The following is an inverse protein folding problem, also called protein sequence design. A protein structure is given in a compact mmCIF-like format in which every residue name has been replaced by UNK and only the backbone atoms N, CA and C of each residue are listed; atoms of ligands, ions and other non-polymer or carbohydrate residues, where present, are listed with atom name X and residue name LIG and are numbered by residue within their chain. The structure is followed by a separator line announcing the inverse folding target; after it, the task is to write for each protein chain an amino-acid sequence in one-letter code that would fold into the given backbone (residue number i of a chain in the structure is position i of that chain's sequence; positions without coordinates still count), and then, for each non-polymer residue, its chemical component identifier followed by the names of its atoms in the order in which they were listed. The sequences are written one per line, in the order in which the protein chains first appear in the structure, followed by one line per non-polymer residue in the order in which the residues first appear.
data_IF_064260818567
#
_entry.id   IF_064260818567
#
_cell.length_a   1.000
_cell.length_b   1.000
_cell.length_c   1.000
_cell.angle_alpha   90.00
_cell.angle_beta   90.00
_cell.angle_gamma   90.00
#
_symmetry.space_group_name_H-M   'P 1'
#
loop_
_entity.id
_entity.type
_entity.pdbx_description
1 polymer ?
#
# COMPACT_ATOMS: atom_id res chain seq x y z
N UNK A 1 -28.19 -25.78 -43.75
CA UNK A 1 -26.65 -25.82 -42.84
C UNK A 1 -26.54 -24.32 -42.90
N UNK A 2 -26.83 -23.31 -43.70
CA UNK A 2 -25.74 -21.88 -43.58
C UNK A 2 -26.89 -20.67 -43.03
N UNK A 3 -27.79 -21.38 -42.07
CA UNK A 3 -29.06 -20.11 -41.27
C UNK A 3 -28.03 -19.83 -40.06
N UNK A 4 -27.17 -20.81 -39.69
CA UNK A 4 -26.75 -20.71 -38.33
C UNK A 4 -25.54 -19.96 -37.88
N UNK A 5 -25.08 -19.59 -38.62
CA UNK A 5 -23.92 -18.68 -38.68
C UNK A 5 -23.70 -17.60 -38.77
N UNK A 6 -24.69 -16.44 -38.96
CA UNK A 6 -25.34 -15.37 -38.80
C UNK A 6 -25.59 -14.40 -37.85
N UNK A 7 -25.65 -15.13 -36.53
CA UNK A 7 -25.95 -14.60 -35.13
C UNK A 7 -24.69 -14.47 -34.29
N UNK A 8 -24.27 -14.73 -34.51
CA UNK A 8 -22.77 -14.81 -33.67
C UNK A 8 -22.13 -13.15 -33.29
N UNK A 9 -22.42 -12.61 -34.19
CA UNK A 9 -21.47 -10.94 -35.22
C UNK A 9 -21.88 -10.12 -34.54
N UNK A 10 -23.35 -9.90 -33.53
CA UNK A 10 -23.74 -8.74 -32.91
C UNK A 10 -23.57 -8.57 -31.45
N UNK A 11 -22.86 -9.04 -30.93
CA UNK A 11 -22.62 -8.33 -29.53
C UNK A 11 -21.45 -7.03 -29.87
N UNK A 12 -21.48 -6.57 -30.52
CA UNK A 12 -20.59 -5.11 -30.49
C UNK A 12 -20.99 -4.82 -29.22
N UNK A 13 -20.50 -4.65 -27.94
CA UNK A 13 -20.62 -3.91 -26.64
C UNK A 13 -20.51 -2.74 -27.05
N UNK A 14 -22.10 -2.36 -26.85
CA UNK A 14 -22.23 -0.84 -26.53
C UNK A 14 -20.59 -0.12 -25.66
N UNK A 15 -19.68 0.23 -26.68
CA UNK A 15 -18.96 1.14 -24.93
C UNK A 15 -19.79 2.18 -24.28
N UNK A 16 -20.40 1.59 -23.15
CA UNK A 16 -21.08 2.62 -22.07
C UNK A 16 -20.02 3.48 -21.92
N UNK A 17 -20.10 4.70 -22.11
CA UNK A 17 -18.97 5.75 -21.57
C UNK A 17 -19.20 5.22 -19.83
N UNK A 18 -17.61 5.61 -19.22
CA UNK A 18 -17.69 5.00 -18.02
C UNK A 18 -17.69 5.67 -17.08
N UNK A 19 -18.80 5.85 -15.93
CA UNK A 19 -19.31 6.78 -15.40
C UNK A 19 -18.32 6.15 -13.15
N UNK A 20 -18.57 6.79 -12.94
CA UNK A 20 -17.75 7.40 -12.03
C UNK A 20 -17.71 6.22 -10.94
N UNK A 21 -18.63 5.38 -10.54
CA UNK A 21 -18.93 4.28 -9.93
C UNK A 21 -18.11 2.85 -10.81
N UNK A 22 -17.88 3.01 -12.30
CA UNK A 22 -16.82 2.15 -12.74
C UNK A 22 -15.74 2.16 -12.59
N UNK A 23 -15.30 3.33 -12.99
CA UNK A 23 -13.91 4.02 -12.71
C UNK A 23 -13.85 3.62 -11.32
N UNK A 24 -13.89 3.66 -9.89
CA UNK A 24 -14.08 3.18 -9.02
C UNK A 24 -13.97 1.50 -8.64
N UNK A 25 -14.06 1.11 -9.30
CA UNK A 25 -14.42 -0.20 -9.42
C UNK A 25 -13.20 -1.01 -10.09
N UNK A 26 -13.07 -0.11 -11.31
CA UNK A 26 -11.68 -0.30 -11.94
C UNK A 26 -10.55 -0.38 -11.05
N UNK A 27 -10.46 0.76 -10.10
CA UNK A 27 -9.36 1.46 -9.67
C UNK A 27 -9.14 0.13 -8.23
N UNK A 28 -10.58 -0.26 -7.73
CA UNK A 28 -10.26 -1.24 -6.30
C UNK A 28 -9.51 -2.74 -6.68
N UNK A 29 -9.93 -2.94 -8.23
CA UNK A 29 -9.18 -3.81 -9.07
C UNK A 29 -7.95 -3.57 -9.08
N UNK A 30 -7.32 -2.90 -9.15
CA UNK A 30 -6.01 -2.57 -10.34
C UNK A 30 -5.10 -1.34 -9.51
N UNK A 31 -5.57 -0.26 -8.97
CA UNK A 31 -4.27 0.21 -7.74
C UNK A 31 -3.88 -0.35 -7.31
N UNK A 32 -2.40 -0.27 -7.30
CA UNK A 32 -1.05 -0.40 -6.34
C UNK A 32 -1.06 0.19 -5.13
N UNK A 33 -1.27 0.77 -4.67
CA UNK A 33 -1.24 1.76 -3.00
C UNK A 33 -2.41 0.55 -2.39
N UNK A 34 -3.28 0.66 -2.84
CA UNK A 34 -4.55 -0.72 -2.61
C UNK A 34 -4.03 -2.06 -2.39
N UNK A 35 -3.30 -2.44 -3.40
CA UNK A 35 -3.09 -3.72 -3.34
C UNK A 35 -1.83 -3.93 -2.04
N UNK A 36 -0.76 -2.99 -2.59
CA UNK A 36 0.10 -2.49 -1.13
C UNK A 36 -0.55 -2.69 0.11
N UNK A 37 -1.47 -1.75 0.29
CA UNK A 37 -2.40 -1.57 1.95
C UNK A 37 -3.00 -3.21 1.92
N UNK A 38 -3.05 -3.77 1.44
CA UNK A 38 -3.60 -4.85 1.52
C UNK A 38 -2.41 -6.22 1.69
N UNK A 39 -1.44 -6.28 0.98
CA UNK A 39 -0.43 -7.12 1.60
C UNK A 39 0.27 -6.61 2.74
N UNK A 40 -0.15 -5.71 3.29
CA UNK A 40 0.70 -4.90 4.55
C UNK A 40 -0.43 -5.32 5.65
N UNK A 41 -1.62 -5.34 5.50
CA UNK A 41 -3.03 -6.06 6.22
C UNK A 41 -2.97 -7.31 6.65
N UNK A 42 -2.35 -8.44 5.58
CA UNK A 42 -2.18 -9.40 5.44
C UNK A 42 -0.61 -9.59 6.56
N UNK A 43 0.17 -9.13 6.29
CA UNK A 43 1.15 -9.33 7.23
C UNK A 43 1.21 -8.78 8.55
N UNK A 44 0.62 -7.85 8.74
CA UNK A 44 -0.24 -7.37 10.09
C UNK A 44 -1.05 -8.23 10.74
N UNK A 45 -1.31 -9.16 10.14
CA UNK A 45 -2.40 -10.25 10.67
C UNK A 45 -1.56 -11.79 11.09
N UNK A 46 -0.21 -11.96 10.84
CA UNK A 46 0.34 -12.34 11.05
C UNK A 46 1.19 -12.30 12.19
N UNK A 47 0.75 -11.11 12.89
CA UNK A 47 1.06 -10.73 14.34
C UNK A 47 0.72 -11.17 15.27
N UNK A 48 -0.46 -11.56 15.10
CA UNK A 48 -1.11 -12.58 15.93
C UNK A 48 -0.61 -13.94 16.34
N UNK A 49 -0.40 -14.72 15.29
CA UNK A 49 0.49 -16.04 15.66
C UNK A 49 1.56 -15.80 16.14
N UNK A 50 2.51 -14.99 15.22
CA UNK A 50 3.60 -14.22 16.32
C UNK A 50 3.60 -14.55 17.40
N UNK A 51 2.41 -13.40 17.87
CA UNK A 51 2.55 -13.00 19.50
C UNK A 51 1.99 -14.59 20.31
N UNK A 52 1.05 -15.34 19.54
CA UNK A 52 0.55 -16.80 20.42
C UNK A 52 1.54 -17.58 19.86
N UNK A 53 3.04 -17.66 19.65
CA UNK A 53 4.05 -18.60 19.63
C UNK A 53 4.56 -18.52 20.67
N UNK A 54 5.01 -17.44 21.35
CA UNK A 54 5.76 -17.33 22.39
C UNK A 54 5.24 -18.10 23.68
N UNK A 55 3.56 -18.29 23.44
CA UNK A 55 3.08 -19.10 24.94
C UNK A 55 3.09 -20.86 24.29
N UNK A 56 3.60 -20.94 23.46
CA UNK A 56 3.61 -22.27 22.88
C UNK A 56 4.73 -23.10 23.07
N UNK A 57 5.08 -24.32 22.86
CA UNK A 57 5.92 -24.87 23.38
C UNK A 57 7.03 -25.02 22.35
N UNK A 58 8.17 -24.62 22.70
CA UNK A 58 9.38 -24.22 21.30
C UNK A 58 10.58 -25.78 21.19
N UNK A 59 11.04 -26.27 20.17
CA UNK A 59 11.47 -27.08 20.19
C UNK A 59 12.56 -26.80 19.26
N UNK A 60 13.81 -27.45 19.94
CA UNK A 60 15.13 -26.64 19.25
C UNK A 60 16.09 -28.05 19.19
N UNK A 61 16.88 -28.28 18.12
CA UNK A 61 17.62 -29.18 17.74
C UNK A 61 18.71 -28.36 17.45
N UNK A 62 20.27 -29.15 18.59
CA UNK A 62 21.40 -28.54 18.34
C UNK A 62 22.37 -29.57 17.80
N UNK A 63 23.09 -29.10 17.09
CA UNK A 63 24.63 -30.37 16.89
C UNK A 63 25.82 -29.25 16.74
N UNK A 64 26.50 -30.31 17.21
CA UNK A 64 27.54 -29.08 17.36
C UNK A 64 29.11 -30.34 16.78
N UNK A 65 29.86 -29.74 16.60
CA UNK A 65 31.39 -30.48 16.11
C UNK A 65 32.67 -29.39 16.20
N UNK A 66 33.11 -29.51 17.32
CA UNK A 66 34.22 -28.93 17.67
C UNK A 66 35.90 -29.68 17.46
N UNK A 67 36.79 -29.07 16.93
CA UNK A 67 37.74 -30.04 16.28
C UNK A 67 39.25 -29.26 17.56
N UNK A 68 39.28 -29.82 18.14
CA UNK A 68 40.46 -28.82 19.37
C UNK A 68 42.17 -29.92 19.24
N UNK A 69 43.25 -28.59 19.23
CA UNK A 69 44.57 -28.98 19.00
C UNK A 69 45.07 -28.59 20.42
N UNK A 70 45.91 -29.10 21.32
CA UNK A 70 46.12 -28.75 22.46
C UNK A 70 47.93 -29.07 22.11
N UNK A 71 48.73 -28.13 22.76
CA UNK A 71 49.83 -28.28 22.48
C UNK A 71 50.08 -28.27 24.02
N UNK A 72 50.84 -29.59 24.60
CA UNK A 72 51.40 -29.38 26.08
C UNK A 72 52.47 -29.50 26.13
N UNK A 73 53.13 -28.24 25.95
CA UNK A 73 54.11 -27.67 26.26
C UNK A 73 55.37 -28.34 27.06
N UNK A 74 54.84 -29.01 28.53
CA UNK A 74 55.64 -29.83 29.11
C UNK A 74 55.59 -30.98 29.07
N UNK A 75 55.01 -31.29 27.85
CA UNK A 75 55.04 -32.73 27.71
C UNK A 75 56.05 -33.05 25.80
N UNK A 76 55.81 -31.56 25.17
CA UNK A 76 56.42 -31.41 23.71
C UNK A 76 55.18 -32.23 23.02
N UNK A 77 53.96 -32.33 23.32
CA UNK A 77 53.09 -33.65 22.87
C UNK A 77 51.47 -32.49 22.43
N UNK A 78 51.81 -32.16 21.04
CA UNK A 78 50.47 -31.82 20.18
C UNK A 78 49.24 -33.12 20.34
N UNK A 79 48.25 -33.06 20.87
CA UNK A 79 47.24 -33.64 20.44
C UNK A 79 45.94 -32.93 19.80
N UNK A 80 45.26 -33.43 18.81
CA UNK A 80 43.92 -33.22 18.18
C UNK A 80 42.98 -34.04 18.68
N UNK A 81 41.62 -33.14 19.13
CA UNK A 81 40.69 -34.42 19.58
C UNK A 81 39.49 -33.79 19.46
N UNK A 82 38.24 -34.27 18.85
CA UNK A 82 36.80 -33.68 18.26
C UNK A 82 36.48 -34.02 19.61
N UNK A 83 35.20 -32.64 19.64
CA UNK A 83 34.00 -32.95 20.82
C UNK A 83 32.87 -32.64 19.53
N UNK A 84 31.86 -33.99 19.89
CA UNK A 84 30.70 -33.44 18.77
C UNK A 84 30.12 -34.11 20.01
N UNK A 85 28.57 -33.15 19.34
CA UNK A 85 27.12 -33.56 20.00
C UNK A 85 25.96 -33.21 19.69
N UNK A 86 24.74 -33.67 20.17
CA UNK A 86 23.51 -32.86 19.48
C UNK A 86 22.60 -32.95 21.06
N UNK A 87 21.90 -32.55 20.89
CA UNK A 87 21.02 -32.11 21.80
C UNK A 87 19.29 -31.37 20.84
N UNK A 88 18.35 -32.12 21.45
CA UNK A 88 17.24 -31.46 21.63
C UNK A 88 16.65 -31.32 22.84
N UNK A 89 16.06 -29.84 22.76
CA UNK A 89 15.68 -29.38 23.86
C UNK A 89 14.36 -28.51 23.64
N UNK A 90 13.16 -29.54 24.16
CA UNK A 90 11.68 -28.74 24.66
C UNK A 90 11.77 -27.74 25.68
N UNK A 91 10.91 -26.40 25.57
CA UNK A 91 10.35 -25.46 26.44
C UNK A 91 9.18 -25.13 26.38
N UNK A 92 8.54 -25.09 27.33
CA UNK A 92 7.18 -24.86 27.14
C UNK A 92 6.87 -23.55 28.55
N UNK A 93 7.11 -22.36 28.41
CA UNK A 93 6.64 -21.18 29.22
C UNK A 93 5.02 -21.48 29.41
N UNK A 94 5.47 -21.75 31.27
CA UNK A 94 4.47 -22.02 31.90
C UNK A 94 3.64 -20.38 32.90
N UNK A 95 4.77 -20.12 32.73
CA UNK A 95 4.18 -18.37 33.31
C UNK A 95 5.47 -17.16 32.45
N UNK A 96 4.92 -16.82 31.46
CA UNK A 96 5.57 -15.63 31.48
C UNK A 96 4.89 -14.35 30.79
N UNK A 97 4.66 -13.92 31.94
CA UNK A 97 3.36 -12.29 31.65
C UNK A 97 3.86 -11.66 30.17
N UNK A 98 5.04 -11.16 30.30
CA UNK A 98 5.69 -10.48 29.19
C UNK A 98 5.34 -11.19 28.05
N UNK A 99 5.19 -12.65 27.48
CA UNK A 99 4.36 -13.38 26.19
C UNK A 99 2.82 -12.68 26.42
N UNK A 100 2.08 -12.95 27.59
CA UNK A 100 0.79 -12.96 27.40
C UNK A 100 0.46 -11.28 26.90
N UNK A 101 1.32 -10.50 27.42
CA UNK A 101 1.04 -8.99 27.11
C UNK A 101 1.37 -8.94 25.42
N UNK A 102 2.98 -9.24 24.93
CA UNK A 102 2.63 -9.68 23.57
C UNK A 102 1.71 -10.34 22.69
N UNK A 103 1.58 -11.55 23.15
CA UNK A 103 0.23 -11.80 22.65
C UNK A 103 -1.36 -10.57 22.61
N UNK A 104 -1.60 -9.78 23.45
CA UNK A 104 -2.11 -8.67 23.47
C UNK A 104 -1.73 -8.08 22.61
N UNK A 105 -0.44 -7.34 22.40
CA UNK A 105 -0.18 -6.27 21.66
C UNK A 105 -0.53 -6.94 19.86
N UNK A 106 -0.25 -8.25 19.87
CA UNK A 106 -0.60 -8.91 18.20
C UNK A 106 -1.66 -9.19 18.37
N UNK A 107 -3.10 -8.74 18.99
CA UNK A 107 -4.32 -9.00 18.74
C UNK A 107 -4.57 -7.27 17.93
N UNK A 108 -4.23 -6.03 19.16
CA UNK A 108 -3.91 -4.67 18.33
C UNK A 108 -3.21 -4.20 17.47
N UNK A 109 -1.98 -4.94 17.50
CA UNK A 109 -1.33 -4.93 15.51
C UNK A 109 -2.34 -5.60 14.46
N UNK A 110 -2.90 -6.28 15.11
CA UNK A 110 -3.99 -6.74 13.52
C UNK A 110 -4.67 -5.67 13.79
N UNK A 111 -5.78 -5.34 14.62
CA UNK A 111 -6.45 -3.58 14.26
C UNK A 111 -5.89 -2.69 14.02
N UNK A 112 -4.88 -2.22 14.09
CA UNK A 112 -4.22 -1.35 13.56
C UNK A 112 -4.02 -1.47 11.86
N UNK A 113 -3.56 -2.55 11.40
CA UNK A 113 -3.07 -3.23 10.11
C UNK A 113 -4.73 -2.90 9.38
N UNK A 114 -6.03 -3.64 10.14
CA UNK A 114 -7.03 -2.85 9.53
C UNK A 114 -7.47 -1.86 9.59
N UNK A 115 -7.46 -0.81 10.53
CA UNK A 115 -7.77 0.60 10.58
C UNK A 115 -7.11 1.30 9.29
N UNK A 116 -5.69 0.82 9.32
CA UNK A 116 -4.98 1.36 8.07
C UNK A 116 -5.18 0.65 6.61
N UNK A 117 -5.93 -0.20 6.53
CA UNK A 117 -6.21 -0.59 4.80
C UNK A 117 -7.77 0.33 4.85
N UNK A 118 -8.54 0.49 5.67
CA UNK A 118 -9.58 0.98 5.85
C UNK A 118 -9.65 2.45 5.05
N UNK A 119 -8.31 3.38 5.57
CA UNK A 119 -7.94 4.33 5.42
C UNK A 119 -7.26 4.04 4.05
N UNK A 120 -6.37 3.53 3.72
CA UNK A 120 -6.02 3.67 2.51
C UNK A 120 -7.73 3.25 1.59
N UNK A 121 -8.17 2.20 1.70
CA UNK A 121 -9.81 2.51 0.40
C UNK A 121 -10.39 3.63 0.84
N UNK A 122 -10.14 4.65 1.73
CA UNK A 122 -11.04 6.07 1.78
C UNK A 122 -10.09 6.61 0.76
N UNK A 123 -9.42 6.48 0.68
CA UNK A 123 -7.70 7.51 0.11
C UNK A 123 -8.03 7.27 -1.41
N UNK A 124 -8.31 5.78 -1.87
CA UNK A 124 -8.31 5.28 -2.92
C UNK A 124 -9.96 6.07 -3.55
N UNK A 125 -11.01 6.18 -3.03
CA UNK A 125 -12.39 6.62 -2.93
C UNK A 125 -11.99 8.34 -3.74
N UNK A 126 -11.51 8.72 -2.76
CA UNK A 126 -10.66 10.57 -3.37
C UNK A 126 -10.23 10.67 -4.50
N UNK A 127 -8.96 9.67 -4.09
CA UNK A 127 -8.08 9.61 -5.64
C UNK A 127 -9.12 9.04 -6.96
N UNK A 128 -10.09 8.42 -6.96
CA UNK A 128 -10.96 7.96 -8.08
C UNK A 128 -11.74 8.84 -8.68
N UNK A 129 -12.67 9.84 -7.40
CA UNK A 129 -13.54 10.78 -7.59
C UNK A 129 -12.30 12.21 -8.46
N UNK A 130 -11.57 12.20 -7.81
CA UNK A 130 -10.65 13.24 -7.91
C UNK A 130 -9.91 13.21 -10.18
N UNK A 131 -9.46 11.84 -9.59
CA UNK A 131 -8.62 11.66 -11.31
C UNK A 131 -9.78 11.59 -12.14
N UNK A 132 -11.30 11.16 -12.24
CA UNK A 132 -13.15 11.13 -12.96
C UNK A 132 -12.89 13.03 -13.44
N UNK A 133 -12.86 13.62 -11.99
CA UNK A 133 -13.36 14.79 -12.29
C UNK A 133 -12.50 16.14 -13.03
N UNK A 134 -11.08 15.61 -12.50
CA UNK A 134 -9.92 16.19 -13.37
C UNK A 134 -9.50 15.77 -14.97
N UNK A 135 -10.48 14.64 -15.46
CA UNK A 135 -10.71 14.17 -16.81
C UNK A 135 -11.35 15.36 -17.51
N UNK A 136 -12.82 15.33 -16.73
CA UNK A 136 -13.84 15.91 -17.09
C UNK A 136 -13.95 17.51 -17.18
N UNK A 137 -12.93 18.02 -16.33
CA UNK A 137 -12.24 19.41 -16.34
C UNK A 137 -11.51 19.91 -17.30
N UNK A 138 -10.43 19.17 -17.59
CA UNK A 138 -9.71 19.17 -18.70
C UNK A 138 -10.06 19.02 -20.55
N UNK A 139 -11.20 18.13 -20.28
CA UNK A 139 -12.21 17.72 -21.87
C UNK A 139 -13.12 19.26 -22.05
N UNK A 140 -13.50 19.89 -20.59
CA UNK A 140 -14.35 21.31 -21.07
C UNK A 140 -13.34 22.28 -21.03
N UNK A 141 -12.20 22.74 -20.59
CA UNK A 141 -10.99 23.12 -20.97
C UNK A 141 -10.55 23.44 -22.12
N UNK A 142 -10.36 22.01 -23.03
CA UNK A 142 -9.48 21.69 -24.11
C UNK A 142 -10.87 22.06 -25.46
N UNK A 143 -12.43 21.66 -25.06
CA UNK A 143 -13.61 22.66 -25.50
C UNK A 143 -13.55 23.93 -25.99
N UNK A 144 -13.44 24.48 -24.73
CA UNK A 144 -13.11 25.45 -24.66
C UNK A 144 -12.29 26.81 -25.59
N UNK A 145 -10.65 26.31 -25.13
CA UNK A 145 -9.75 26.78 -26.06
C UNK A 145 -9.51 26.08 -27.26
N UNK A 146 -10.82 25.39 -27.56
CA UNK A 146 -10.49 24.77 -29.09
C UNK A 146 -11.59 26.14 -29.71
N UNK A 147 -12.49 26.02 -29.22
CA UNK A 147 -13.35 27.27 -29.62
C UNK A 147 -13.44 28.49 -29.29
N UNK A 148 -12.38 28.69 -28.97
CA UNK A 148 -11.70 30.50 -28.60
C UNK A 148 -10.66 30.60 -29.94
N UNK A 149 -10.06 29.51 -30.28
CA UNK A 149 -9.20 29.37 -31.19
C UNK A 149 -9.67 29.37 -32.62
N UNK A 150 -10.86 28.57 -32.94
CA UNK A 150 -11.48 28.70 -33.88
C UNK A 150 -12.02 30.12 -34.24
N UNK A 151 -12.46 30.72 -32.95
CA UNK A 151 -13.15 32.19 -33.11
C UNK A 151 -11.87 32.97 -33.59
N UNK A 152 -10.77 33.09 -33.00
CA UNK A 152 -9.56 34.26 -33.11
C UNK A 152 -9.45 33.44 -34.78
N UNK A 153 -9.28 32.84 -35.44
CA UNK A 153 -8.65 32.11 -36.60
C UNK A 153 -9.71 32.68 -37.53
N UNK A 154 -10.88 32.92 -37.39
CA UNK A 154 -12.47 33.32 -37.76
C UNK A 154 -11.85 35.22 -37.79
N UNK A 155 -11.72 35.57 -36.79
CA UNK A 155 -11.93 36.85 -36.65
C UNK A 155 -10.51 37.34 -37.72
N UNK A 156 -9.49 36.49 -37.95
CA UNK A 156 -8.25 37.24 -38.40
C UNK A 156 -8.42 37.10 -39.83
N UNK A 157 -8.88 35.82 -40.28
CA UNK A 157 -9.52 35.62 -41.62
C UNK A 157 -10.19 36.84 -42.12
N UNK A 158 -11.19 37.40 -41.13
CA UNK A 158 -12.14 38.54 -41.37
C UNK A 158 -11.24 39.95 -41.66
N UNK A 159 -10.49 40.12 -40.67
CA UNK A 159 -9.32 41.04 -40.39
C UNK A 159 -8.75 41.12 -41.90
N UNK A 160 -7.91 40.45 -42.30
CA UNK A 160 -7.08 40.05 -43.73
C UNK A 160 -8.04 40.66 -44.78
N UNK A 161 -9.42 39.92 -44.76
CA UNK A 161 -10.02 40.43 -45.79
C UNK A 161 -10.38 41.83 -45.89
N UNK A 162 -10.82 42.44 -44.92
CA UNK A 162 -11.09 44.04 -44.83
C UNK A 162 -9.36 44.34 -44.57
N UNK A 163 -8.88 44.45 -44.51
CA UNK A 163 -7.16 44.65 -44.66
C UNK A 163 -7.29 45.17 -46.54
N UNK A 164 -7.66 44.03 -46.66
CA UNK A 164 -7.54 44.23 -48.78
C UNK A 164 -8.26 45.23 -49.27
N UNK A 165 -9.34 45.22 -48.65
CA UNK A 165 -10.36 46.17 -48.81
C UNK A 165 -10.25 47.66 -48.12
N UNK A 166 -9.29 47.68 -47.91
CA UNK A 166 -8.86 49.22 -47.15
C UNK A 166 -9.41 49.76 -45.66
N UNK A 167 -10.41 48.65 -44.98
CA UNK A 167 -11.19 49.34 -43.82
C UNK A 167 -10.51 48.81 -42.63
N UNK A 168 -9.71 47.99 -42.42
CA UNK A 168 -8.75 48.22 -41.49
C UNK A 168 -7.32 48.44 -41.59
N UNK A 169 -6.44 48.82 -40.66
CA UNK A 169 -4.98 48.98 -40.61
C UNK A 169 -4.17 47.80 -40.41
N UNK A 170 -2.90 47.41 -40.97
CA UNK A 170 -2.33 46.27 -40.58
C UNK A 170 -1.79 46.19 -39.19
N UNK A 171 -1.76 46.93 -38.68
CA UNK A 171 -1.63 46.81 -36.92
C UNK A 171 -3.02 45.96 -36.29
N UNK A 172 -4.18 46.06 -36.89
CA UNK A 172 -4.81 45.37 -36.56
C UNK A 172 -5.37 44.08 -37.00
N UNK A 173 -4.27 43.34 -38.07
CA UNK A 173 -4.47 42.43 -38.62
C UNK A 173 -3.47 41.68 -37.63
N UNK A 174 -2.15 42.39 -37.50
CA UNK A 174 -0.89 42.27 -36.41
C UNK A 174 -1.59 41.87 -35.22
N UNK A 175 -2.36 42.38 -34.72
CA UNK A 175 -2.85 42.12 -33.23
C UNK A 175 -3.67 40.99 -33.31
N UNK A 176 -4.94 40.95 -34.37
CA UNK A 176 -5.68 39.77 -34.54
C UNK A 176 -4.82 38.53 -34.88
N UNK A 177 -3.85 38.13 -35.88
CA UNK A 177 -2.98 37.23 -35.71
C UNK A 177 -2.42 36.74 -34.43
N UNK A 178 -1.61 38.00 -33.47
CA UNK A 178 -0.58 37.32 -32.30
C UNK A 178 -2.14 36.66 -31.30
N UNK A 179 -3.34 37.21 -31.17
CA UNK A 179 -4.96 36.46 -30.63
C UNK A 179 -4.89 35.22 -31.33
N UNK A 180 -4.65 34.79 -32.45
CA UNK A 180 -5.07 33.67 -32.79
C UNK A 180 -3.69 32.72 -32.52
N UNK A 181 -2.12 33.56 -32.73
CA UNK A 181 -1.05 32.14 -32.37
C UNK A 181 -1.43 32.04 -30.76
N UNK A 182 -1.50 33.05 -30.42
CA UNK A 182 -1.64 32.80 -28.41
C UNK A 182 -3.22 31.51 -28.06
N UNK A 183 -4.15 31.64 -28.41
CA UNK A 183 -4.89 30.60 -28.59
C UNK A 183 -4.89 29.04 -28.95
N UNK A 184 -3.66 29.09 -30.44
CA UNK A 184 -2.97 27.97 -30.49
C UNK A 184 -2.35 27.73 -29.64
N UNK A 185 -1.49 28.41 -29.29
CA UNK A 185 -0.73 27.67 -27.82
C UNK A 185 -1.64 27.28 -27.02
N UNK A 186 -2.51 28.31 -26.23
CA UNK A 186 -3.53 27.55 -25.30
C UNK A 186 -4.41 25.96 -25.47
N UNK A 187 -4.46 25.91 -26.66
CA UNK A 187 -5.28 24.57 -27.14
C UNK A 187 -3.98 24.31 -26.91
N UNK A 188 -3.13 23.51 -27.55
CA UNK A 188 -2.15 22.80 -27.46
C UNK A 188 -1.91 22.70 -26.25
N UNK A 189 -1.61 23.49 -25.03
CA UNK A 189 -1.25 23.11 -23.61
C UNK A 189 -2.50 22.66 -22.79
N UNK A 190 -4.48 22.82 -23.73
CA UNK A 190 -4.95 21.75 -23.05
C UNK A 190 -4.90 20.50 -23.65
N UNK A 191 -4.75 20.02 -24.39
CA UNK A 191 -4.61 19.08 -24.57
C UNK A 191 -3.51 18.23 -24.61
N UNK A 192 -2.38 18.77 -24.30
CA UNK A 192 -1.53 17.85 -23.29
C UNK A 192 -1.68 17.70 -22.19
N UNK A 193 -2.37 18.52 -21.50
CA UNK A 193 -2.69 18.91 -19.98
C UNK A 193 -3.98 17.49 -20.07
N UNK A 194 -5.07 17.56 -21.33
CA UNK A 194 -5.87 16.21 -20.76
C UNK A 194 -5.10 14.73 -21.34
N UNK A 195 -4.24 14.58 -21.85
CA UNK A 195 -3.09 13.80 -22.26
C UNK A 195 -2.68 13.13 -20.45
N UNK A 196 -2.17 14.23 -20.08
CA UNK A 196 -1.79 13.86 -18.80
C UNK A 196 -2.68 13.38 -18.13
N UNK A 197 -3.91 13.93 -17.66
CA UNK A 197 -5.03 13.90 -16.46
C UNK A 197 -5.56 12.25 -17.22
N UNK A 198 -5.49 12.03 -18.37
CA UNK A 198 -5.86 10.84 -19.09
C UNK A 198 -5.14 9.87 -18.57
N UNK A 199 -3.57 9.91 -18.50
CA UNK A 199 -3.08 8.70 -18.03
C UNK A 199 -2.81 8.65 -16.88
N UNK A 200 -2.88 9.84 -15.77
CA UNK A 200 -2.73 9.56 -14.41
C UNK A 200 -4.41 8.46 -14.01
N UNK A 201 -5.62 8.64 -14.62
CA UNK A 201 -6.42 7.91 -14.20
C UNK A 201 -5.93 6.76 -14.76
N UNK A 202 -5.47 6.64 -16.63
CA UNK A 202 -4.94 4.82 -16.90
C UNK A 202 -4.09 4.03 -15.13
N UNK A 203 -3.13 4.83 -14.90
CA UNK A 203 -2.64 4.39 -13.80
C UNK A 203 -3.48 4.00 -12.63
N UNK A 204 -4.15 4.44 -12.43
CA UNK A 204 -4.99 4.41 -11.31
C UNK A 204 -5.91 3.12 -11.40
N UNK A 205 -6.80 3.27 -12.60
CA UNK A 205 -7.46 1.73 -12.75
C UNK A 205 -7.41 0.82 -13.93
N UNK A 206 -5.76 1.17 -14.69
CA UNK A 206 -5.21 -0.04 -15.28
C UNK A 206 -6.10 0.35 -16.65
N UNK A 207 -7.10 0.69 -17.10
CA UNK A 207 -8.11 0.99 -18.12
C UNK A 207 -7.97 2.64 -19.17
N UNK A 208 -7.34 2.45 -20.26
CA UNK A 208 -8.04 3.51 -20.63
C UNK A 208 -9.02 3.99 -21.19
N UNK A 209 -9.36 4.86 -20.26
CA UNK A 209 -10.89 5.65 -20.51
C UNK A 209 -11.46 5.74 -21.68
N UNK A 210 -12.34 5.30 -22.50
CA UNK A 210 -12.72 5.23 -23.69
C UNK A 210 -13.68 6.76 -24.11
N UNK A 211 -14.51 6.71 -22.84
CA UNK A 211 -15.52 7.83 -22.70
C UNK A 211 -15.47 8.06 -21.24
N UNK A 212 -15.35 9.10 -20.51
CA UNK A 212 -16.42 9.26 -19.96
C UNK A 212 -17.73 10.21 -19.64
N UNK A 213 -19.11 9.81 -18.44
CA UNK A 213 -20.00 10.28 -18.24
C UNK A 213 -19.87 11.52 -17.96
N UNK A 214 -20.26 12.57 -19.07
CA UNK A 214 -20.26 14.07 -18.32
C UNK A 214 -21.53 14.25 -17.64
N UNK A 215 -20.84 15.11 -16.72
CA UNK A 215 -22.08 15.63 -15.06
C UNK A 215 -23.19 16.20 -16.04
N UNK A 216 -24.41 15.41 -15.10
CA UNK A 216 -25.90 15.53 -15.12
C UNK A 216 -25.59 17.48 -14.89
N UNK A 217 -26.42 18.50 -16.21
CA UNK A 217 -26.82 19.72 -16.04
C UNK A 217 -27.66 19.95 -14.88
N UNK A 218 -27.68 20.65 -14.02
CA UNK A 218 -28.40 21.26 -12.94
C UNK A 218 -28.77 20.52 -11.87
N UNK A 219 -27.49 19.60 -11.26
CA UNK A 219 -27.55 19.63 -10.13
C UNK A 219 -27.39 20.50 -9.32
N UNK A 220 -28.55 20.54 -8.69
CA UNK A 220 -28.38 21.11 -7.08
C UNK A 220 -27.54 20.51 -6.11
N UNK A 221 -26.21 21.68 -6.03
CA UNK A 221 -25.45 21.09 -4.66
C UNK A 221 -26.70 21.02 -3.43
N UNK A 222 -26.27 20.58 -2.27
CA UNK A 222 -27.17 20.61 -1.56
C UNK A 222 -26.28 20.50 -0.48
N UNK A 223 -26.04 21.56 0.50
CA UNK A 223 -25.55 21.77 1.67
C UNK A 223 -25.04 20.68 2.49
N UNK A 224 -24.07 20.36 3.19
CA UNK A 224 -23.70 19.15 3.87
C UNK A 224 -24.90 18.77 5.19
N UNK A 225 -25.11 17.92 5.85
CA UNK A 225 -26.23 17.64 6.50
C UNK A 225 -25.40 16.57 7.78
N UNK A 226 -25.49 16.75 9.10
CA UNK A 226 -25.96 17.87 9.45
C UNK A 226 -25.14 19.25 9.54
N UNK A 227 -25.88 20.63 9.55
CA UNK A 227 -25.16 21.92 8.97
C UNK A 227 -24.43 21.87 10.50
N UNK A 228 -24.52 21.57 11.60
CA UNK A 228 -23.70 21.73 12.51
C UNK A 228 -22.30 21.09 12.77
N UNK A 229 -20.94 21.75 12.94
CA UNK A 229 -19.76 21.61 12.68
C UNK A 229 -19.63 20.19 13.98
N UNK A 230 -20.02 20.66 15.13
CA UNK A 230 -19.86 19.62 16.52
C UNK A 230 -19.98 18.39 16.08
N UNK A 231 -21.46 18.12 15.64
CA UNK A 231 -22.38 16.72 14.99
C UNK A 231 -21.10 15.98 14.29
N UNK A 232 -20.05 17.17 13.46
CA UNK A 232 -19.46 16.23 12.22
C UNK A 232 -17.87 15.94 12.95
N UNK A 233 -17.56 16.93 14.19
CA UNK A 233 -16.38 16.40 15.09
C UNK A 233 -16.65 14.98 16.01
N UNK A 234 -18.15 14.84 16.61
CA UNK A 234 -18.20 14.09 17.37
C UNK A 234 -18.38 12.62 16.46
N UNK A 235 -18.66 12.72 14.89
CA UNK A 235 -18.78 11.77 14.24
C UNK A 235 -17.65 11.18 13.95
N UNK A 236 -16.46 12.16 13.81
CA UNK A 236 -14.78 11.71 13.49
C UNK A 236 -14.47 11.13 14.43
N UNK A 237 -14.54 11.45 15.64
CA UNK A 237 -13.97 11.11 16.78
C UNK A 237 -14.32 9.10 17.39
N UNK A 238 -14.80 9.32 16.53
CA UNK A 238 -15.59 7.75 16.52
C UNK A 238 -15.28 6.93 15.39
N UNK A 239 -15.85 7.32 14.29
CA UNK A 239 -16.04 7.09 12.76
C UNK A 239 -14.53 7.09 12.32
N UNK A 240 -13.71 7.68 12.47
CA UNK A 240 -12.71 8.39 11.44
C UNK A 240 -11.59 7.08 11.77
N UNK A 241 -11.31 6.52 10.45
CA UNK A 241 -9.88 5.36 11.37
C UNK A 241 -8.41 5.47 11.41
N UNK A 242 -8.54 7.27 10.90
CA UNK A 242 -7.47 7.81 11.62
C UNK A 242 -6.88 7.75 12.88
N UNK A 243 -8.38 8.49 13.85
CA UNK A 243 -8.18 8.62 15.16
C UNK A 243 -8.49 7.29 15.85
N UNK A 244 -8.99 6.40 15.25
CA UNK A 244 -8.61 4.83 15.48
C UNK A 244 -6.91 4.04 15.50
N UNK A 245 -6.71 4.13 14.49
CA UNK A 245 -5.43 4.09 14.37
C UNK A 245 -4.84 4.57 15.07
N UNK A 246 -4.60 5.77 15.27
CA UNK A 246 -3.87 6.48 16.61
C UNK A 246 -4.00 6.35 18.07
N UNK A 247 -5.40 6.00 18.55
CA UNK A 247 -5.82 5.48 19.91
C UNK A 247 -5.20 4.14 19.70
N UNK A 248 -5.52 3.03 18.69
CA UNK A 248 -4.64 1.78 18.99
C UNK A 248 -2.99 1.69 19.22
N UNK A 249 -2.53 2.53 18.50
CA UNK A 249 -1.06 3.24 18.39
C UNK A 249 -0.80 3.65 19.89
N UNK A 250 -1.21 4.13 20.49
CA UNK A 250 -1.67 4.95 22.13
C UNK A 250 -1.26 3.56 23.00
N UNK A 251 -2.59 2.88 22.60
CA UNK A 251 -3.16 1.31 23.31
C UNK A 251 -1.60 0.09 23.05
N UNK A 252 -1.14 0.10 21.89
CA UNK A 252 0.18 -0.54 21.89
C UNK A 252 1.43 -0.13 22.78
N UNK A 253 1.42 1.13 22.65
CA UNK A 253 2.87 2.02 23.66
C UNK A 253 2.26 1.87 25.12
N UNK A 254 0.86 1.60 25.12
CA UNK A 254 0.59 1.35 27.28
C UNK A 254 1.49 -0.14 27.16
N UNK A 255 0.72 -0.78 26.15
CA UNK A 255 1.01 -2.01 26.61
C UNK A 255 2.77 -2.57 26.89
N UNK A 256 3.43 -1.73 25.51
CA UNK A 256 4.65 -1.40 25.44
C UNK A 256 5.40 -1.50 27.04
N UNK A 257 5.02 -0.39 27.52
CA UNK A 257 4.92 0.03 28.97
C UNK A 257 5.26 -1.10 30.00
N UNK A 258 3.73 -1.76 29.96
CA UNK A 258 3.26 -2.98 30.83
C UNK A 258 4.29 -4.53 30.57
N UNK A 259 4.52 -4.49 29.17
CA UNK A 259 5.66 -5.67 29.00
C UNK A 259 7.51 -5.46 29.32
N UNK A 260 7.31 -4.01 29.09
CA UNK A 260 8.50 -3.96 30.04
C UNK A 260 8.79 -4.37 31.44
N UNK A 261 7.65 -3.79 32.15
CA UNK A 261 7.38 -3.37 33.82
C UNK A 261 7.15 -5.66 33.76
N UNK A 262 6.80 -5.99 32.93
CA UNK A 262 6.75 -7.67 33.01
C UNK A 262 8.09 -8.28 33.36
N UNK A 263 9.16 -7.77 32.77
CA UNK A 263 10.70 -8.26 33.15
C UNK A 263 10.64 -8.07 34.80
N UNK A 264 10.35 -7.39 35.51
CA UNK A 264 10.79 -7.73 36.75
C UNK A 264 9.91 -9.19 37.51
N UNK A 265 9.34 -9.94 36.61
CA UNK A 265 8.01 -10.69 37.44
C UNK A 265 8.47 -11.82 37.17
N UNK A 266 9.06 -12.84 37.80
CA UNK A 266 9.11 -14.38 37.92
C UNK A 266 8.42 -14.41 36.86
N UNK A 267 9.67 -15.49 36.06
CA UNK A 267 9.20 -16.79 34.97
C UNK A 267 9.40 -17.99 35.26
N UNK A 268 8.28 -18.88 34.77
CA UNK A 268 8.30 -20.42 34.47
C UNK A 268 8.39 -21.12 33.37
N UNK A 269 9.09 -21.82 33.43
CA UNK A 269 9.19 -22.57 31.99
C UNK A 269 9.51 -24.09 32.68
N UNK A 270 8.83 -24.81 31.72
CA UNK A 270 9.05 -26.88 31.71
C UNK A 270 9.75 -26.80 30.53
N UNK A 271 11.33 -27.21 30.97
CA UNK A 271 12.35 -27.85 30.17
C UNK A 271 12.44 -28.88 29.98
N UNK A 272 12.43 -29.56 28.99
CA UNK A 272 12.80 -31.23 28.78
C UNK A 272 14.43 -31.06 27.47
N UNK A 273 15.45 -31.84 28.19
CA UNK A 273 16.17 -32.24 27.10
C UNK A 273 16.76 -33.57 27.23
N UNK A 274 16.80 -33.81 25.86
CA UNK A 274 17.50 -35.05 25.54
C UNK A 274 19.01 -34.83 24.79
N UNK A 275 20.11 -35.88 24.87
CA UNK A 275 20.76 -35.39 23.92
C UNK A 275 22.16 -36.28 24.01
N UNK A 276 23.23 -36.43 23.20
CA UNK A 276 24.37 -36.82 23.46
C UNK A 276 25.44 -36.05 23.17
N UNK A 277 26.81 -36.06 23.96
CA UNK A 277 27.97 -35.58 24.08
C UNK A 277 28.99 -36.34 24.16
N UNK A 278 29.81 -36.34 22.71
CA UNK A 278 31.20 -37.07 23.04
C UNK A 278 32.26 -36.36 23.19
N UNK A 279 33.02 -36.34 24.23
CA UNK A 279 34.33 -35.45 24.32
C UNK A 279 35.37 -36.30 24.61
N UNK A 280 36.69 -35.34 24.74
CA UNK A 280 37.79 -35.99 24.91
C UNK A 280 38.38 -34.99 25.71
N UNK A 281 39.02 -34.99 26.89
CA UNK A 281 40.38 -34.44 27.32
C UNK A 281 41.07 -34.68 27.39
N UNK A 282 42.33 -33.50 27.28
CA UNK A 282 43.19 -33.58 26.68
C UNK A 282 44.24 -34.05 27.41
N UNK A 283 43.92 -33.98 28.88
CA UNK A 283 45.05 -34.08 29.92
C UNK A 283 44.78 -35.70 30.77
N UNK A 284 44.17 -36.21 30.82
CA UNK A 284 43.74 -37.13 31.54
C UNK A 284 43.43 -38.64 31.00
N UNK A 285 42.97 -38.54 30.05
CA UNK A 285 42.30 -39.87 29.30
C UNK A 285 42.91 -39.66 27.91
N UNK A 286 42.94 -41.23 27.40
CA UNK A 286 43.67 -41.34 25.88
C UNK A 286 42.59 -41.85 25.33
N UNK A 287 41.08 -41.96 26.39
CA UNK A 287 39.63 -42.63 25.76
C UNK A 287 38.67 -41.41 25.47
N UNK A 288 37.70 -41.41 24.85
CA UNK A 288 36.71 -40.52 24.84
C UNK A 288 35.75 -41.03 26.05
N UNK A 289 35.84 -39.58 26.41
CA UNK A 289 34.25 -39.86 27.69
C UNK A 289 32.94 -39.34 27.12
N UNK A 290 31.99 -40.16 27.57
CA UNK A 290 30.41 -40.19 26.89
C UNK A 290 29.75 -39.88 27.71
N UNK A 291 29.10 -38.81 27.98
CA UNK A 291 27.35 -38.67 28.39
C UNK A 291 26.36 -38.67 28.13
N UNK A 292 25.47 -39.31 28.50
CA UNK A 292 24.53 -39.27 28.12
C UNK A 292 23.17 -38.64 29.17
N UNK A 293 22.82 -37.64 28.81
CA UNK A 293 22.05 -36.68 29.69
C UNK A 293 20.57 -36.84 29.11
N UNK A 294 19.94 -37.71 30.06
CA UNK A 294 18.22 -37.64 30.49
C UNK A 294 17.64 -36.29 30.73
#
# INVERSE_FOLDING_TARGET
RVVLAMAASLAAGAATAADLEQVYRDALAYDAALASARASLEAGREKLPQGRAGLLPSLNLTGNSSWNDVNLKHYDVTRGYNNNGWQVQLTQPLFRWQNWVQYKQGEMQVALSEAQYQLARQDLTLRAAQGYFDVLVAQDVLAAATALHEANTQQLALGKKSFEVGTVTITDVHEAQSRADLSSAQMIAAESDLAVKRHALLVLTGKEPDALKGLRKGVALSRPEPADIQSWVASAETGSYAVQAAQIGREISDREVERNRSAHLPTVDLVASYGNAVGSTAAVSLSPIRTDTD
#
